data_IF_310078492472
#
_entry.id   IF_310078492472
#
_cell.length_a   1.000
_cell.length_b   1.000
_cell.length_c   1.000
_cell.angle_alpha   90.00
_cell.angle_beta   90.00
_cell.angle_gamma   90.00
#
_symmetry.space_group_name_H-M   'P 1'
#
loop_
_entity.id
_entity.type
_entity.pdbx_description
1 polymer ?
#
# COMPACT_ATOMS: atom_id res chain seq x y z
N UNK A 1 -3.41 -10.43 -1.96
CA UNK A 1 -1.96 -10.31 -3.49
C UNK A 1 -1.29 -9.15 -2.94
N UNK A 2 -0.04 -9.58 -2.16
CA UNK A 2 0.88 -8.46 -2.41
C UNK A 2 2.00 -8.09 -3.18
N UNK A 3 2.35 -6.58 -3.38
CA UNK A 3 3.18 -6.49 -4.68
C UNK A 3 4.65 -7.34 -4.68
N UNK A 4 5.55 -7.44 -5.51
CA UNK A 4 6.70 -8.39 -5.19
C UNK A 4 7.66 -7.31 -4.55
N UNK A 5 7.82 -6.58 -4.19
CA UNK A 5 8.40 -5.79 -3.51
C UNK A 5 8.21 -6.08 -1.93
N UNK A 6 7.06 -6.84 -1.49
CA UNK A 6 6.31 -6.89 -0.16
C UNK A 6 6.77 -8.07 -0.03
N UNK A 7 6.75 -8.93 -0.87
CA UNK A 7 6.61 -10.83 -0.50
C UNK A 7 7.73 -11.25 0.06
N UNK A 8 7.56 -12.25 1.42
CA UNK A 8 8.61 -12.72 2.11
C UNK A 8 9.13 -11.45 3.29
N UNK A 9 8.64 -10.29 3.54
CA UNK A 9 8.71 -9.34 3.94
C UNK A 9 8.17 -9.54 5.89
N UNK A 10 8.54 -10.11 6.54
CA UNK A 10 7.52 -9.64 7.80
C UNK A 10 6.74 -8.45 7.95
N UNK A 11 6.10 -8.10 9.11
CA UNK A 11 5.07 -6.51 9.38
C UNK A 11 6.07 -5.36 9.55
N UNK A 12 7.07 -5.74 9.97
CA UNK A 12 8.41 -4.61 10.22
C UNK A 12 9.11 -3.97 9.18
N UNK A 13 9.35 -4.97 8.49
CA UNK A 13 9.60 -4.84 7.23
C UNK A 13 8.95 -3.99 6.22
N UNK A 14 7.73 -4.57 5.55
CA UNK A 14 6.55 -3.77 5.34
C UNK A 14 6.40 -2.97 5.36
N UNK A 15 6.37 -2.03 7.06
CA UNK A 15 6.02 -1.43 7.28
C UNK A 15 7.16 0.04 6.75
N UNK A 16 8.43 -0.17 6.74
CA UNK A 16 9.68 0.21 6.89
C UNK A 16 9.34 0.23 5.03
N UNK A 17 9.31 -0.36 4.67
CA UNK A 17 9.34 -0.67 2.96
C UNK A 17 8.70 0.73 2.60
N UNK A 18 7.25 0.78 2.96
CA UNK A 18 6.16 1.66 2.87
C UNK A 18 6.90 3.06 2.64
N UNK A 19 7.21 2.78 5.03
CA UNK A 19 7.38 4.34 5.00
C UNK A 19 8.63 4.75 4.65
N UNK A 20 9.58 4.33 3.58
CA UNK A 20 10.79 4.46 2.96
C UNK A 20 10.48 5.03 1.52
N UNK A 21 9.22 4.17 0.93
CA UNK A 21 8.18 5.09 -0.78
C UNK A 21 8.27 5.81 -0.91
N UNK A 22 8.52 6.43 -2.47
CA UNK A 22 8.27 7.41 -2.11
C UNK A 22 7.11 7.93 -2.75
N UNK A 23 5.84 7.74 -1.35
CA UNK A 23 4.79 7.53 -1.50
C UNK A 23 3.72 8.76 -0.87
N UNK A 24 3.43 9.47 -1.30
CA UNK A 24 2.01 10.74 -0.64
C UNK A 24 1.80 10.21 0.85
N UNK A 25 1.12 11.48 1.47
CA UNK A 25 0.79 11.45 2.84
C UNK A 25 -0.67 10.26 2.55
N UNK A 26 -1.43 10.72 1.68
CA UNK A 26 -2.39 9.53 1.64
C UNK A 26 -2.46 8.24 0.63
N UNK A 27 -1.88 7.94 -0.01
CA UNK A 27 -0.84 7.03 -0.12
C UNK A 27 -0.19 5.96 0.84
N UNK A 28 0.55 6.67 1.45
CA UNK A 28 1.56 5.96 2.23
C UNK A 28 -0.07 5.40 3.90
N UNK A 29 -0.69 5.58 3.77
CA UNK A 29 -1.77 5.85 4.69
C UNK A 29 -2.44 4.19 4.53
N UNK A 30 -2.83 4.52 2.53
CA UNK A 30 -3.44 3.40 2.11
C UNK A 30 -2.83 1.92 2.01
N UNK A 31 -1.79 2.41 1.93
CA UNK A 31 -0.47 1.04 1.70
C UNK A 31 -0.31 0.14 3.28
N UNK A 32 -0.19 1.20 4.45
CA UNK A 32 0.11 0.82 5.30
C UNK A 32 -1.95 -0.03 5.97
N UNK A 33 -3.01 0.40 5.23
CA UNK A 33 -3.70 -0.20 5.82
C UNK A 33 -4.34 -1.67 5.33
N UNK A 34 -3.91 -1.55 3.98
CA UNK A 34 -4.03 -2.51 3.34
C UNK A 34 -2.63 -3.64 3.10
N UNK A 35 -1.68 -3.02 3.30
CA UNK A 35 -0.41 -4.08 3.81
C UNK A 35 -0.02 -4.87 5.32
N UNK A 36 -0.03 -3.68 6.21
CA UNK A 36 0.18 -3.89 7.18
C UNK A 36 -0.99 -4.49 8.20
N UNK A 37 -1.52 -3.46 8.24
CA UNK A 37 -3.46 -3.30 8.88
C UNK A 37 -3.66 -5.21 8.18
N UNK A 38 -3.64 -5.17 6.58
CA UNK A 38 -4.91 -6.17 6.05
C UNK A 38 -6.31 -6.01 5.55
N UNK A 39 -6.54 -4.87 5.77
CA UNK A 39 -7.92 -4.37 5.74
C UNK A 39 -8.32 -4.44 4.15
N UNK A 40 -9.87 -5.01 4.31
CA UNK A 40 -9.82 -5.13 3.01
C UNK A 40 -10.30 -3.63 2.39
N UNK A 41 -10.73 -3.89 0.78
CA UNK A 41 -10.69 -2.22 0.09
C UNK A 41 -12.04 -1.96 0.51
N UNK A 42 -13.29 -2.26 1.57
CA UNK A 42 -14.60 -1.37 1.86
C UNK A 42 -13.98 -0.44 2.92
N UNK A 43 -13.40 -1.22 4.04
CA UNK A 43 -12.79 -1.13 5.06
C UNK A 43 -11.59 0.48 5.02
N UNK A 44 -11.18 0.27 4.17
CA UNK A 44 -9.98 1.34 3.48
C UNK A 44 -10.52 2.69 3.26
N UNK A 45 -11.56 2.48 2.34
CA UNK A 45 -12.35 3.15 1.92
C UNK A 45 -13.48 4.84 2.81
N UNK A 46 -13.65 3.24 3.42
CA UNK A 46 -14.30 3.74 4.88
C UNK A 46 -13.61 4.55 5.92
N UNK A 47 -12.18 4.36 6.09
CA UNK A 47 -11.18 5.02 6.94
C UNK A 47 -11.15 6.92 6.07
N UNK A 48 -10.67 6.24 4.80
CA UNK A 48 -9.74 7.61 4.25
C UNK A 48 -11.29 8.58 3.59
N UNK A 49 -12.46 7.92 3.44
CA UNK A 49 -13.25 8.90 2.54
C UNK A 49 -13.28 8.57 0.97
N UNK A 50 -12.86 7.98 0.68
CA UNK A 50 -12.47 7.52 -1.00
C UNK A 50 -13.34 6.06 -1.11
N UNK A 51 -14.01 6.77 -2.12
CA UNK A 51 -14.64 4.95 -2.77
C UNK A 51 -14.11 3.82 -3.27
N UNK A 52 -14.74 2.87 -3.07
CA UNK A 52 -13.66 1.52 -3.60
C UNK A 52 -12.99 1.73 -4.49
N UNK A 53 -13.50 2.19 -5.96
CA UNK A 53 -12.68 2.82 -6.85
C UNK A 53 -11.81 3.27 -6.98
N UNK A 54 -11.75 3.95 -6.35
CA UNK A 54 -10.81 5.11 -6.11
C UNK A 54 -9.60 4.43 -5.15
N UNK A 55 -9.83 3.88 -4.27
CA UNK A 55 -8.62 3.13 -3.34
C UNK A 55 -8.16 1.95 -4.60
N UNK A 56 -8.97 1.30 -5.07
CA UNK A 56 -8.28 0.37 -6.29
C UNK A 56 -7.61 0.83 -7.19
N UNK A 57 -7.54 2.07 -7.45
CA UNK A 57 -6.91 2.87 -8.57
C UNK A 57 -5.72 3.02 -7.83
N UNK A 58 -5.70 3.75 -6.91
CA UNK A 58 -4.24 4.10 -5.56
C UNK A 58 -3.80 3.20 -5.51
N UNK A 59 -4.09 1.85 -5.17
CA UNK A 59 -3.62 1.19 -4.72
C UNK A 59 -2.51 0.16 -6.57
N UNK A 60 -3.06 -0.02 -7.22
CA UNK A 60 -2.55 0.00 -8.26
C UNK A 60 -0.89 0.64 -8.63
N UNK A 61 -1.22 2.44 -8.47
CA UNK A 61 -0.47 3.31 -8.54
C UNK A 61 1.10 3.36 -7.83
N UNK A 62 0.38 3.10 -6.45
CA UNK A 62 1.22 2.43 -4.83
C UNK A 62 2.07 1.04 -5.28
N UNK A 63 1.41 0.26 -5.76
CA UNK A 63 1.63 -1.26 -5.72
C UNK A 63 3.25 -1.36 -7.24
N UNK A 64 2.56 -0.21 -7.87
CA UNK A 64 3.74 0.10 -9.23
C UNK A 64 5.00 0.73 -8.66
N UNK A 65 5.00 1.71 -7.48
CA UNK A 65 6.14 2.38 -7.01
C UNK A 65 6.69 1.65 -6.35
N UNK A 66 6.05 0.82 -5.18
CA UNK A 66 6.91 -0.11 -4.84
C UNK A 66 8.26 -1.09 -5.42
N UNK A 67 7.39 -1.49 -6.30
CA UNK A 67 7.53 -2.44 -7.64
C UNK A 67 8.83 -1.72 -7.75
N UNK A 68 8.75 -0.36 -8.16
CA UNK A 68 9.81 0.12 -9.09
C UNK A 68 10.80 0.63 -8.41
N UNK A 69 11.09 0.58 -7.06
CA UNK A 69 11.88 0.91 -6.03
C UNK A 69 12.50 -0.64 -5.39
N UNK A 70 12.21 -1.35 -5.90
CA UNK A 70 12.54 -2.79 -5.34
C UNK A 70 13.53 -3.58 -6.97
N UNK A 71 13.52 -3.07 -7.82
CA UNK A 71 13.73 -3.07 -9.13
C UNK A 71 15.00 -2.88 -9.47
N UNK A 72 15.98 -3.94 -9.66
CA UNK A 72 17.67 -3.95 -9.69
C UNK A 72 17.78 -2.52 -10.75
#
# INVERSE_FOLDING_TARGET
VLPAALKGLDRQQITAAIKNAPLGRVDRKIALLRYVERLPLPDIAAQTHYSRTAIGYRLKVIDEKLDERSSP
#
